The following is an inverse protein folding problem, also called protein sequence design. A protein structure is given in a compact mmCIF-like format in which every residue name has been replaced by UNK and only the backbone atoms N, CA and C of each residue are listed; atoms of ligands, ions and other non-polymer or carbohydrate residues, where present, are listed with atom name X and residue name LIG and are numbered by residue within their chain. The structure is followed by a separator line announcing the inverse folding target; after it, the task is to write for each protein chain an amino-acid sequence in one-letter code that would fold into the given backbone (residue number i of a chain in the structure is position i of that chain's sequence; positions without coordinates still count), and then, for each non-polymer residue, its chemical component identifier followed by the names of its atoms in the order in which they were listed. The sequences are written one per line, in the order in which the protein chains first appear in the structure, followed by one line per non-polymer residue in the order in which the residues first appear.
data_IF_896275658697
#
_entry.id   IF_896275658697
#
_cell.length_a   1.000
_cell.length_b   1.000
_cell.length_c   1.000
_cell.angle_alpha   90.00
_cell.angle_beta   90.00
_cell.angle_gamma   90.00
#
_symmetry.space_group_name_H-M   'P 1'
#
loop_
_entity.id
_entity.type
_entity.pdbx_description
1 polymer ?
#
# COMPACT_ATOMS: atom_id res chain seq x y z
N UNK A 1 -4.00 5.53 25.27
CA UNK A 1 -3.58 3.93 24.85
C UNK A 1 -2.63 3.99 25.04
N UNK A 2 -1.67 3.08 25.60
CA UNK A 2 -0.42 3.38 25.23
C UNK A 2 0.05 2.13 25.27
N UNK A 3 -0.70 1.28 24.18
CA UNK A 3 0.15 0.15 23.45
C UNK A 3 0.67 0.04 21.81
N UNK A 4 1.59 -1.19 21.61
CA UNK A 4 2.76 -0.58 20.74
C UNK A 4 1.87 -0.46 19.39
N UNK A 5 0.68 -1.52 18.63
CA UNK A 5 -0.42 -1.20 17.77
C UNK A 5 -0.99 0.15 18.36
N UNK A 6 -1.64 0.80 18.84
CA UNK A 6 -2.11 1.95 19.42
C UNK A 6 -1.34 3.47 19.33
N UNK A 7 0.10 3.41 19.32
CA UNK A 7 1.06 3.79 18.82
C UNK A 7 0.73 4.07 17.32
N UNK A 8 1.81 2.96 16.15
CA UNK A 8 1.49 2.88 15.38
C UNK A 8 0.08 3.22 14.40
N UNK A 9 -1.11 2.99 14.88
CA UNK A 9 -2.46 3.10 14.20
C UNK A 9 -2.42 4.84 14.45
N UNK A 10 -1.61 5.74 15.28
CA UNK A 10 -1.84 6.98 15.26
C UNK A 10 -0.58 7.50 13.87
N UNK A 11 0.06 7.03 14.58
CA UNK A 11 1.35 7.78 13.38
C UNK A 11 0.86 7.48 11.77
N UNK A 12 0.09 5.93 11.45
CA UNK A 12 -0.35 6.28 10.27
C UNK A 12 -1.44 6.99 9.84
N UNK A 13 -2.12 7.07 10.78
CA UNK A 13 -3.34 8.43 10.71
C UNK A 13 -2.91 9.65 10.47
N UNK A 14 -1.72 10.39 11.22
CA UNK A 14 -1.08 11.51 10.62
C UNK A 14 -0.33 11.24 9.92
N UNK A 15 0.37 10.01 9.24
CA UNK A 15 1.39 9.98 8.29
C UNK A 15 0.23 10.49 6.26
N UNK A 16 -0.75 10.07 6.51
CA UNK A 16 -2.12 9.14 5.76
C UNK A 16 -2.62 11.05 5.70
N UNK A 17 -3.09 12.08 6.56
CA UNK A 17 -3.78 13.35 6.63
C UNK A 17 -2.83 14.15 6.03
N UNK A 18 -1.06 13.73 6.41
CA UNK A 18 -0.69 14.78 5.85
C UNK A 18 0.09 14.71 4.32
N UNK A 19 -0.23 13.37 4.23
CA UNK A 19 -0.63 12.84 2.54
C UNK A 19 -1.33 13.60 1.66
N UNK A 20 -2.90 14.38 2.32
CA UNK A 20 -4.36 14.90 2.05
C UNK A 20 -3.80 15.85 1.64
N UNK A 21 -2.46 16.67 2.61
CA UNK A 21 -2.36 18.21 2.88
C UNK A 21 -3.16 18.58 3.96
N UNK A 22 -4.02 17.54 4.77
CA UNK A 22 -4.03 18.15 6.36
C UNK A 22 -5.39 18.52 6.02
N UNK A 23 -6.47 18.69 4.81
CA UNK A 23 -7.84 18.99 4.99
C UNK A 23 -8.62 18.03 4.43
N UNK A 24 -8.50 16.75 5.41
CA UNK A 24 -9.31 15.59 5.12
C UNK A 24 -10.83 16.10 5.70
N UNK A 25 -12.27 15.46 4.81
CA UNK A 25 -12.85 15.79 4.86
C UNK A 25 -13.92 14.67 5.99
N UNK A 26 -14.92 14.69 6.89
CA UNK A 26 -15.22 13.74 7.77
C UNK A 26 -15.12 12.73 6.57
N UNK A 27 -15.99 11.51 5.32
CA UNK A 27 -15.44 10.79 5.14
C UNK A 27 -14.15 10.51 4.50
N UNK A 28 -13.83 11.12 4.13
CA UNK A 28 -11.78 10.58 4.03
C UNK A 28 -11.03 10.52 5.54
N UNK A 29 -11.61 10.92 6.72
CA UNK A 29 -11.00 10.86 8.07
C UNK A 29 -11.82 9.29 8.15
N UNK A 30 -12.72 8.85 7.72
CA UNK A 30 -13.23 7.36 8.39
C UNK A 30 -12.54 6.53 7.29
N UNK A 31 -12.30 6.96 6.02
CA UNK A 31 -11.03 5.85 5.05
C UNK A 31 -9.95 5.49 5.93
N UNK A 32 -9.20 7.01 5.91
CA UNK A 32 -7.46 7.31 6.85
C UNK A 32 -7.59 6.39 7.60
N UNK A 33 -8.27 6.15 8.79
CA UNK A 33 -8.99 5.57 10.28
C UNK A 33 -8.92 3.72 9.49
N UNK A 34 -9.92 3.44 8.71
CA UNK A 34 -9.79 2.16 8.51
C UNK A 34 -8.43 1.87 7.57
N UNK A 35 -7.98 2.34 7.05
CA UNK A 35 -6.49 1.97 6.08
C UNK A 35 -5.66 2.08 7.54
N UNK A 36 -5.20 2.70 8.23
CA UNK A 36 -4.33 2.54 9.20
C UNK A 36 -4.70 1.72 10.44
N UNK A 37 -5.79 0.88 10.32
CA UNK A 37 -6.30 0.36 11.36
C UNK A 37 -6.07 -1.36 10.32
N UNK A 38 -6.01 -1.18 9.20
CA UNK A 38 -5.98 -2.44 8.54
C UNK A 38 -4.45 -2.75 8.33
N UNK A 39 -3.68 -1.63 8.11
CA UNK A 39 -2.02 -1.47 8.31
C UNK A 39 -1.41 -2.01 9.37
N UNK A 40 -1.77 -1.52 10.35
CA UNK A 40 -1.75 -2.21 11.65
C UNK A 40 -1.52 -3.67 11.75
N UNK A 41 -2.93 -4.36 11.77
CA UNK A 41 -3.43 -5.64 11.24
C UNK A 41 -2.45 -6.17 10.32
N UNK A 42 -2.26 -5.81 9.06
CA UNK A 42 -0.84 -6.78 8.51
C UNK A 42 0.49 -6.46 8.94
N UNK A 43 0.81 -5.22 9.30
CA UNK A 43 2.08 -5.85 9.71
C UNK A 43 2.62 -6.54 11.48
N UNK A 44 1.37 -6.17 11.73
CA UNK A 44 1.33 -7.31 13.01
C UNK A 44 1.39 -9.02 12.29
N UNK A 45 0.30 -9.05 11.32
CA UNK A 45 -0.08 -10.51 10.56
C UNK A 45 1.65 -10.68 10.32
N UNK A 46 2.80 -10.22 9.62
CA UNK A 46 3.85 -10.41 8.71
C UNK A 46 4.89 -10.22 9.79
N UNK A 47 4.90 -9.77 10.98
CA UNK A 47 5.71 -9.98 12.20
C UNK A 47 5.91 -10.92 13.11
N UNK A 48 4.48 -11.52 13.42
CA UNK A 48 4.06 -12.84 13.47
C UNK A 48 4.33 -14.29 12.48
N UNK A 49 4.60 -13.75 11.18
CA UNK A 49 4.84 -14.68 10.64
C UNK A 49 6.33 -14.75 10.30
N UNK A 50 6.80 -13.48 10.35
CA UNK A 50 8.49 -13.74 10.28
C UNK A 50 9.12 -14.08 10.97
N UNK A 51 8.34 -14.82 12.65
CA UNK A 51 8.74 -15.23 13.97
C UNK A 51 8.54 -16.74 13.67
N UNK A 52 8.28 -17.07 12.18
CA UNK A 52 7.68 -18.54 12.23
C UNK A 52 6.55 -19.20 12.33
N UNK A 53 5.27 -18.21 12.77
CA UNK A 53 3.74 -18.29 12.95
C UNK A 53 3.08 -18.44 11.81
N UNK A 54 1.96 -19.39 11.29
CA UNK A 54 1.37 -19.53 10.38
C UNK A 54 0.57 -18.10 10.17
N UNK A 55 0.70 -17.72 9.00
CA UNK A 55 0.27 -16.72 8.78
C UNK A 55 -1.55 -17.21 7.93
N UNK A 56 -2.70 -16.73 8.17
CA UNK A 56 -3.89 -16.62 7.03
C UNK A 56 -3.68 -16.03 6.05
N UNK A 57 -3.28 -16.61 4.85
CA UNK A 57 -2.82 -16.17 3.50
C UNK A 57 -4.36 -15.47 3.11
N UNK A 58 -4.68 -15.81 3.29
CA UNK A 58 -6.64 -15.79 3.09
C UNK A 58 -7.37 -14.52 3.53
N UNK A 59 -7.20 -13.75 4.66
CA UNK A 59 -7.15 -13.11 5.69
C UNK A 59 -6.45 -11.92 5.24
N UNK A 60 -5.32 -12.00 5.30
CA UNK A 60 -4.10 -11.24 4.79
C UNK A 60 -4.58 -11.26 3.57
N UNK A 61 -4.74 -11.61 2.37
CA UNK A 61 -4.82 -11.07 1.26
C UNK A 61 -6.26 -10.23 1.10
N UNK A 62 -7.45 -10.74 2.01
CA UNK A 62 -8.81 -10.17 1.89
C UNK A 62 -8.20 -8.42 2.40
N UNK A 63 -7.40 -8.50 3.72
CA UNK A 63 -6.91 -7.42 4.38
C UNK A 63 -6.10 -6.00 3.69
N UNK A 64 -5.84 -6.74 2.65
CA UNK A 64 -4.54 -6.03 1.95
C UNK A 64 -5.70 -5.83 0.90
N UNK A 65 -6.26 -6.27 0.01
CA UNK A 65 -7.07 -5.81 -1.27
C UNK A 65 -7.94 -4.85 -0.72
N UNK A 66 -8.54 -4.99 0.16
CA UNK A 66 -9.43 -3.75 1.32
C UNK A 66 -8.15 -2.55 1.02
N UNK A 67 -7.27 -3.06 1.94
CA UNK A 67 -6.68 -1.36 2.44
C UNK A 67 -6.02 -0.62 1.20
N UNK A 68 -5.72 -1.85 0.19
CA UNK A 68 -5.33 -0.94 -1.23
C UNK A 68 -6.74 -0.19 -2.31
N UNK A 69 -7.81 -0.44 -1.79
CA UNK A 69 -8.75 -0.02 -2.33
C UNK A 69 -9.54 1.26 -1.57
N UNK A 70 -8.90 1.59 -0.16
CA UNK A 70 -9.52 2.71 0.65
C UNK A 70 -8.31 3.56 0.37
N UNK A 71 -6.77 2.82 -0.36
CA UNK A 71 -5.93 3.91 -0.49
C UNK A 71 -6.34 4.70 -2.00
N UNK A 72 -6.55 3.64 -2.56
CA UNK A 72 -7.17 4.63 -4.08
C UNK A 72 -8.55 5.51 -3.71
N UNK A 73 -9.08 5.30 -3.16
CA UNK A 73 -10.08 6.38 -2.39
C UNK A 73 -9.89 7.38 -1.90
N UNK A 74 -8.56 7.62 -1.51
CA UNK A 74 -8.04 9.10 -1.04
C UNK A 74 -6.92 9.53 -1.88
N UNK A 75 -6.65 8.83 -3.35
CA UNK A 75 -6.29 9.33 -4.16
C UNK A 75 -4.80 8.95 -4.25
N UNK A 76 -4.70 8.12 -3.58
CA UNK A 76 -3.13 7.36 -4.20
C UNK A 76 -3.31 6.40 -5.51
N UNK A 77 -3.07 6.74 -6.23
CA UNK A 77 -3.36 6.39 -7.64
C UNK A 77 -2.08 5.15 -7.79
N UNK A 78 -2.60 3.77 -8.45
CA UNK A 78 -1.61 3.25 -9.12
C UNK A 78 -1.28 3.93 -10.14
N UNK A 79 0.23 4.53 -10.36
CA UNK A 79 0.47 4.89 -11.43
C UNK A 79 1.35 3.67 -11.95
N UNK A 80 0.69 3.38 -13.24
CA UNK A 80 0.90 2.07 -14.34
C UNK A 80 2.65 2.88 -14.78
N UNK A 81 3.34 1.68 -14.62
CA UNK A 81 4.85 1.85 -15.09
C UNK A 81 4.55 1.98 -16.98
N UNK A 82 4.55 3.11 -17.32
CA UNK A 82 4.86 3.16 -18.62
C UNK A 82 5.79 1.93 -19.43
N UNK A 83 5.50 0.73 -20.09
CA UNK A 83 6.02 0.01 -20.68
C UNK A 83 5.92 -0.10 -22.07
N UNK A 84 5.98 1.20 -22.76
CA UNK A 84 5.75 1.26 -24.00
C UNK A 84 7.07 1.09 -24.94
N UNK A 85 7.54 0.39 -25.36
CA UNK A 85 9.08 -0.20 -25.95
C UNK A 85 9.40 0.94 -26.61
N UNK A 86 10.22 1.81 -26.42
CA UNK A 86 11.07 2.49 -27.34
C UNK A 86 11.53 1.83 -28.42
N UNK A 87 11.01 2.32 -30.24
CA UNK A 87 11.29 1.91 -31.18
C UNK A 87 12.79 2.18 -31.04
N UNK A 88 13.74 2.40 -30.88
CA UNK A 88 15.01 3.04 -31.00
C UNK A 88 15.91 1.46 -30.24
N UNK A 89 15.19 1.10 -28.89
CA UNK A 89 15.86 0.14 -28.34
C UNK A 89 15.38 -1.44 -28.49
N UNK A 90 14.25 -1.16 -29.29
CA UNK A 90 13.51 -2.03 -29.86
C UNK A 90 14.65 -2.53 -31.44
N UNK A 91 15.15 -1.26 -32.22
CA UNK A 91 15.43 -1.67 -33.83
C UNK A 91 17.31 -1.89 -32.45
N UNK A 92 17.93 -1.35 -32.50
CA UNK A 92 19.43 -1.69 -31.56
C UNK A 92 18.97 -3.47 -31.35
N UNK A 93 18.33 -3.64 -30.39
CA UNK A 93 17.96 -5.05 -29.87
C UNK A 93 18.24 -6.15 -31.17
N UNK A 94 17.44 -5.93 -31.94
CA UNK A 94 17.56 -6.75 -33.04
C UNK A 94 18.47 -6.60 -34.11
N UNK A 95 18.93 -5.34 -34.65
CA UNK A 95 20.21 -5.77 -35.21
C UNK A 95 21.69 -5.92 -34.85
N UNK A 96 21.94 -5.89 -33.05
CA UNK A 96 22.46 -7.01 -32.59
C UNK A 96 22.39 -8.14 -32.35
N UNK A 97 21.24 -8.46 -32.44
CA UNK A 97 21.23 -10.28 -32.60
C UNK A 97 21.28 -11.23 -33.61
N UNK A 98 21.68 -10.25 -35.12
CA UNK A 98 22.07 -10.98 -36.24
C UNK A 98 23.65 -10.78 -36.29
N UNK A 99 24.22 -10.99 -35.85
CA UNK A 99 25.81 -11.54 -35.93
C UNK A 99 26.09 -12.76 -34.77
#
# INVERSE_FOLDING_TARGET
MRTHGGRRFKELCADLMDHLAGDATAPQFAIIRRAAALAVWCEQAEADQALGKDLDVAAYTTATNALRRLLSDLGLERKARDVTPDLQAYIATKAGAGR
#
